data_IF_921987216202
#
_entry.id   IF_921987216202
#
_cell.length_a   1.000
_cell.length_b   1.000
_cell.length_c   1.000
_cell.angle_alpha   90.00
_cell.angle_beta   90.00
_cell.angle_gamma   90.00
#
_symmetry.space_group_name_H-M   'P 1'
#
loop_
_entity.id
_entity.type
_entity.pdbx_description
1 polymer ?
#
# COMPACT_ATOMS: atom_id res chain seq x y z
N UNK A 1 -15.88 -13.51 32.66
CA UNK A 1 -16.94 -12.03 32.82
C UNK A 1 -16.53 -11.29 31.76
N UNK A 2 -14.65 -11.13 31.65
CA UNK A 2 -14.15 -9.81 31.00
C UNK A 2 -14.32 -10.44 29.63
N UNK A 3 -14.59 -11.72 28.83
CA UNK A 3 -14.74 -11.88 27.61
C UNK A 3 -15.99 -11.60 27.20
N UNK A 4 -17.09 -11.06 27.47
CA UNK A 4 -18.38 -11.32 27.16
C UNK A 4 -18.70 -9.87 27.29
N UNK A 5 -18.03 -8.80 28.07
CA UNK A 5 -17.90 -7.48 28.07
C UNK A 5 -17.45 -7.50 26.99
N UNK A 6 -16.36 -7.95 26.06
CA UNK A 6 -15.51 -7.40 24.58
C UNK A 6 -16.76 -7.99 23.17
N UNK A 7 -17.17 -9.12 23.92
CA UNK A 7 -18.05 -9.66 22.64
C UNK A 7 -19.31 -8.95 22.46
N UNK A 8 -19.24 -7.84 22.93
CA UNK A 8 -20.67 -6.90 23.10
C UNK A 8 -19.85 -5.62 22.20
N UNK A 9 -19.04 -5.11 22.97
CA UNK A 9 -18.12 -3.89 22.24
C UNK A 9 -18.00 -4.06 20.72
N UNK A 10 -17.66 -5.15 20.06
CA UNK A 10 -17.48 -5.86 18.84
C UNK A 10 -19.01 -5.48 17.91
N UNK A 11 -20.16 -5.04 18.79
CA UNK A 11 -21.47 -4.57 18.05
C UNK A 11 -21.73 -3.69 18.25
N UNK A 12 -20.83 -2.98 18.98
CA UNK A 12 -21.52 -0.79 18.91
C UNK A 12 -20.28 -0.31 17.81
N UNK A 13 -20.75 0.20 16.53
CA UNK A 13 -20.22 0.79 16.00
C UNK A 13 -19.37 2.33 16.42
N UNK A 14 -20.04 2.63 17.60
CA UNK A 14 -19.45 4.21 17.96
C UNK A 14 -18.19 3.58 18.83
N UNK A 15 -18.40 2.72 19.26
CA UNK A 15 -17.25 2.21 20.33
C UNK A 15 -16.20 2.04 19.73
N UNK A 16 -16.63 0.59 18.80
CA UNK A 16 -15.16 0.11 17.63
C UNK A 16 -14.75 1.53 16.50
N UNK A 17 -15.55 2.44 16.66
CA UNK A 17 -14.99 3.51 16.33
C UNK A 17 -13.88 4.72 16.95
N UNK A 18 -14.21 4.65 18.26
CA UNK A 18 -13.22 5.03 19.40
C UNK A 18 -12.12 4.28 19.47
N UNK A 19 -12.70 2.93 19.47
CA UNK A 19 -11.61 2.15 19.72
C UNK A 19 -10.22 2.19 18.81
N UNK A 20 -10.73 2.16 17.15
CA UNK A 20 -9.95 2.63 16.22
C UNK A 20 -9.29 3.78 15.69
N UNK A 21 -9.92 4.97 16.46
CA UNK A 21 -8.93 6.30 16.24
C UNK A 21 -7.89 5.84 17.30
N UNK A 22 -8.20 5.68 18.76
CA UNK A 22 -7.28 5.68 19.55
C UNK A 22 -5.94 4.77 19.79
N UNK A 23 -6.39 3.26 18.67
CA UNK A 23 -5.17 2.52 18.37
C UNK A 23 -4.49 3.01 17.34
N UNK A 24 -4.64 3.88 16.42
CA UNK A 24 -4.24 4.56 15.32
C UNK A 24 -3.28 6.04 16.49
N UNK A 25 -3.98 6.63 16.94
CA UNK A 25 -3.04 7.21 17.76
C UNK A 25 -2.22 6.92 18.65
N UNK A 26 -2.28 5.70 18.96
CA UNK A 26 -1.03 4.98 20.10
C UNK A 26 -0.28 4.33 18.70
N UNK A 27 -0.20 3.76 17.77
CA UNK A 27 0.37 3.14 16.75
C UNK A 27 1.30 4.75 16.32
N UNK A 28 0.78 5.93 15.95
CA UNK A 28 1.35 6.65 15.56
C UNK A 28 2.67 7.23 17.03
N UNK A 29 1.98 7.33 17.93
CA UNK A 29 2.99 7.79 19.23
C UNK A 29 4.04 6.83 19.40
N UNK A 30 4.26 5.22 19.33
CA UNK A 30 5.16 4.60 19.24
C UNK A 30 5.84 4.64 18.19
N UNK A 31 5.66 5.05 17.37
CA UNK A 31 7.10 5.23 16.44
C UNK A 31 7.73 6.40 16.63
N UNK A 32 7.37 6.93 18.00
CA UNK A 32 8.65 7.91 18.42
C UNK A 32 9.10 7.39 19.74
N UNK A 33 7.86 6.66 20.77
CA UNK A 33 7.80 6.68 22.06
C UNK A 33 7.99 5.39 22.06
N UNK A 34 8.23 4.65 23.26
CA UNK A 34 8.53 3.69 24.33
C UNK A 34 7.14 2.59 24.07
N UNK A 35 6.39 3.22 24.69
CA UNK A 35 4.98 3.53 25.40
C UNK A 35 3.84 4.10 24.63
N UNK A 36 2.69 3.86 24.69
CA UNK A 36 1.47 4.68 24.63
C UNK A 36 0.30 4.43 25.58
N UNK A 37 -0.31 5.04 25.85
CA UNK A 37 -1.48 4.79 26.45
C UNK A 37 -2.82 5.07 25.97
N UNK A 38 -3.23 3.61 25.85
CA UNK A 38 -4.64 4.13 25.52
C UNK A 38 -5.76 4.21 26.51
N UNK A 39 -6.29 5.38 26.52
CA UNK A 39 -7.61 5.63 27.49
C UNK A 39 -8.51 6.10 26.88
N UNK A 40 -9.97 5.12 26.92
CA UNK A 40 -11.06 5.27 26.34
C UNK A 40 -12.53 5.27 27.98
N UNK A 41 -12.74 6.39 27.74
CA UNK A 41 -13.39 6.27 29.13
C UNK A 41 -15.10 5.99 28.77
N UNK A 42 -15.51 5.65 29.27
CA UNK A 42 -17.19 5.06 29.13
C UNK A 42 -16.91 4.60 27.43
N UNK A 43 -16.55 3.29 27.35
CA UNK A 43 -16.63 2.73 26.09
C UNK A 43 -17.37 1.80 25.99
N UNK A 44 -18.12 1.22 27.17
CA UNK A 44 -19.37 0.50 26.92
C UNK A 44 -20.18 0.78 28.41
N UNK A 45 -20.93 0.53 28.00
CA UNK A 45 -22.55 0.65 29.29
C UNK A 45 -22.78 -1.03 29.50
N UNK A 46 -22.12 -2.30 30.54
CA UNK A 46 -22.48 -3.37 31.28
C UNK A 46 -23.34 -3.16 32.33
N UNK A 47 -24.10 -4.63 32.96
CA UNK A 47 -25.30 -4.39 33.66
C UNK A 47 -24.84 -4.05 35.07
N UNK A 48 -23.00 -3.84 35.67
CA UNK A 48 -22.47 -3.38 36.10
C UNK A 48 -22.36 -2.11 36.15
N UNK A 49 -22.86 -1.41 34.76
CA UNK A 49 -22.45 0.43 35.06
C UNK A 49 -21.51 0.85 34.02
N UNK A 50 -21.26 1.62 33.76
CA UNK A 50 -19.62 2.02 32.32
C UNK A 50 -18.27 1.06 32.96
N UNK A 51 -17.90 1.31 31.65
CA UNK A 51 -16.60 0.14 31.85
C UNK A 51 -15.70 1.52 31.22
N UNK A 52 -14.42 1.09 31.47
CA UNK A 52 -13.59 2.24 30.77
C UNK A 52 -12.24 1.43 30.40
N UNK A 53 -11.65 1.81 28.85
CA UNK A 53 -10.38 1.13 29.19
C UNK A 53 -9.12 2.19 29.25
N UNK A 54 -8.22 1.55 29.85
CA UNK A 54 -6.92 2.10 30.38
C UNK A 54 -5.75 0.74 30.38
N UNK A 55 -5.57 0.90 28.99
CA UNK A 55 -4.26 0.17 28.89
C UNK A 55 -2.82 0.48 28.19
N UNK A 56 -1.64 0.72 29.06
CA UNK A 56 -0.67 0.73 28.40
C UNK A 56 0.15 -0.27 27.39
N UNK A 57 0.28 0.32 26.18
CA UNK A 57 1.08 -0.35 25.51
C UNK A 57 2.58 -0.77 24.86
N UNK A 58 3.61 -1.06 25.13
CA UNK A 58 4.66 -1.26 24.85
C UNK A 58 5.24 -1.21 23.46
N UNK A 59 6.19 -0.55 23.10
CA UNK A 59 6.75 -0.96 21.35
C UNK A 59 6.83 -2.48 20.90
N UNK A 60 7.44 -2.94 21.98
CA UNK A 60 7.88 -4.52 21.47
C UNK A 60 6.41 -5.43 21.62
N UNK A 61 5.31 -5.37 22.27
CA UNK A 61 4.27 -5.91 22.15
C UNK A 61 3.22 -5.23 20.74
N UNK A 62 3.44 -4.30 20.65
CA UNK A 62 2.83 -3.90 19.21
C UNK A 62 3.53 -4.29 18.18
N UNK A 63 5.20 -4.43 18.15
CA UNK A 63 5.90 -5.26 16.92
C UNK A 63 5.22 -6.49 16.75
N UNK A 64 5.29 -6.79 18.42
CA UNK A 64 4.95 -8.99 18.34
C UNK A 64 3.51 -8.81 17.50
N UNK A 65 2.66 -7.97 18.06
CA UNK A 65 1.30 -8.28 17.33
C UNK A 65 0.99 -7.36 15.70
N UNK A 66 2.30 -7.06 15.16
CA UNK A 66 1.83 -6.43 14.10
C UNK A 66 3.01 -7.43 13.07
N UNK A 67 3.98 -8.02 13.66
CA UNK A 67 4.62 -8.70 12.81
C UNK A 67 4.45 -10.19 11.91
N UNK A 68 3.51 -10.23 11.90
CA UNK A 68 2.64 -11.22 10.51
C UNK A 68 2.37 -10.39 9.20
N UNK A 69 2.13 -9.10 9.62
CA UNK A 69 1.73 -7.93 8.30
C UNK A 69 2.99 -7.37 8.05
N UNK A 70 4.11 -7.29 8.74
CA UNK A 70 5.57 -6.66 8.30
C UNK A 70 6.16 -7.86 7.43
N UNK A 71 6.02 -9.50 7.71
CA UNK A 71 6.60 -10.05 7.50
C UNK A 71 5.95 -10.51 5.64
N UNK A 72 4.70 -10.23 5.17
CA UNK A 72 4.11 -10.17 4.55
C UNK A 72 4.42 -9.17 3.52
N UNK A 73 5.09 -7.95 3.78
CA UNK A 73 5.80 -7.44 3.10
C UNK A 73 7.44 -7.59 2.78
N UNK A 74 7.80 -8.60 2.90
CA UNK A 74 8.80 -9.19 2.51
C UNK A 74 9.12 -9.90 0.81
N UNK A 75 7.99 -10.56 0.63
CA UNK A 75 7.51 -11.44 -1.04
C UNK A 75 7.36 -9.88 -1.89
N UNK A 76 6.70 -9.24 -1.69
CA UNK A 76 6.68 -7.73 -2.32
C UNK A 76 7.98 -7.25 -2.82
N UNK A 77 8.85 -6.99 -1.78
CA UNK A 77 10.02 -6.76 -2.14
C UNK A 77 10.91 -7.16 -3.05
N UNK A 78 10.83 -8.50 -2.75
CA UNK A 78 11.83 -9.69 -3.69
C UNK A 78 11.53 -10.16 -5.03
N UNK A 79 10.03 -9.78 -5.36
CA UNK A 79 9.36 -10.19 -5.95
C UNK A 79 9.65 -8.70 -7.45
N UNK A 80 9.66 -7.77 -6.42
CA UNK A 80 10.20 -6.25 -6.99
C UNK A 80 11.36 -6.45 -7.90
N UNK A 81 12.74 -6.95 -7.20
CA UNK A 81 13.86 -7.46 -7.61
C UNK A 81 14.14 -8.41 -8.67
N UNK A 82 13.38 -9.05 -8.27
CA UNK A 82 13.55 -10.21 -9.24
C UNK A 82 12.79 -9.82 -10.43
N UNK A 83 11.56 -8.95 -10.26
CA UNK A 83 11.32 -8.70 -12.04
C UNK A 83 11.87 -7.70 -12.67
N UNK A 84 12.63 -6.76 -11.76
CA UNK A 84 13.71 -5.89 -12.45
C UNK A 84 15.36 -6.42 -12.88
N UNK A 85 15.43 -7.75 -12.98
CA UNK A 85 16.60 -8.62 -12.81
C UNK A 85 18.14 -7.68 -11.88
N UNK A 86 17.74 -7.47 -10.70
CA UNK A 86 18.62 -6.80 -9.87
C UNK A 86 18.66 -7.08 -8.50
N UNK A 87 19.91 -7.28 -8.38
CA UNK A 87 20.00 -7.37 -6.83
C UNK A 87 20.19 -6.18 -5.89
N UNK A 88 19.89 -6.76 -4.04
CA UNK A 88 19.96 -5.34 -3.38
C UNK A 88 20.90 -4.50 -3.81
N UNK A 89 22.21 -5.54 -3.92
CA UNK A 89 23.56 -4.26 -3.77
C UNK A 89 24.01 -3.14 -5.11
N UNK A 90 22.51 -3.61 -6.35
CA UNK A 90 22.69 -3.06 -7.06
C UNK A 90 21.80 -1.46 -7.16
N UNK A 91 21.22 -1.63 -5.85
CA UNK A 91 19.78 -0.45 -5.46
C UNK A 91 20.85 1.05 -5.60
N UNK A 92 20.55 1.82 -6.10
CA UNK A 92 21.43 2.70 -5.79
C UNK A 92 20.86 3.51 -4.61
N UNK A 93 19.36 3.66 -4.23
CA UNK A 93 19.04 4.47 -3.00
C UNK A 93 17.88 3.53 -2.83
N UNK A 94 17.55 3.85 -1.68
CA UNK A 94 15.87 3.14 -1.33
C UNK A 94 15.33 4.34 -0.21
N UNK A 95 14.21 4.27 -1.02
CA UNK A 95 13.20 5.79 -0.03
C UNK A 95 12.11 4.98 0.47
N UNK A 96 11.89 5.16 1.56
CA UNK A 96 10.35 4.85 2.85
C UNK A 96 9.52 6.05 2.28
N UNK A 97 8.36 5.36 1.80
CA UNK A 97 6.87 6.77 1.48
C UNK A 97 5.96 6.09 2.22
N UNK A 98 5.02 7.02 2.12
CA UNK A 98 3.97 6.61 3.47
C UNK A 98 3.98 6.74 4.79
N UNK A 99 3.15 7.26 5.56
CA UNK A 99 3.41 7.43 7.09
C UNK A 99 3.43 5.82 7.52
N UNK A 100 3.18 5.13 7.57
CA UNK A 100 3.90 3.53 8.52
C UNK A 100 5.00 3.46 7.88
N UNK A 101 5.65 4.28 6.99
CA UNK A 101 7.32 3.36 7.07
C UNK A 101 7.76 4.76 7.96
N UNK A 102 7.31 5.12 9.22
CA UNK A 102 7.55 5.57 10.26
C UNK A 102 7.93 4.87 11.53
N UNK A 103 7.17 3.62 11.03
CA UNK A 103 7.27 2.70 12.18
C UNK A 103 9.47 2.16 12.27
N UNK A 104 9.72 1.86 13.09
CA UNK A 104 11.26 1.36 13.51
C UNK A 104 11.10 0.43 13.34
N UNK A 105 10.14 -0.81 13.02
CA UNK A 105 10.45 -1.95 12.99
C UNK A 105 10.19 -2.38 11.15
N UNK A 106 9.41 -1.13 10.33
CA UNK A 106 9.24 -1.26 8.98
C UNK A 106 10.97 -1.18 8.78
N UNK A 107 11.58 0.28 9.09
CA UNK A 107 13.21 0.37 8.60
C UNK A 107 14.06 -0.57 8.97
N UNK A 108 14.20 -1.25 10.12
CA UNK A 108 14.71 -2.64 10.73
C UNK A 108 14.78 -3.62 9.44
N UNK A 109 13.21 -3.90 9.20
CA UNK A 109 12.95 -4.95 8.21
C UNK A 109 14.18 -4.86 6.87
N UNK A 110 13.27 -3.40 6.56
CA UNK A 110 14.38 -2.90 5.33
C UNK A 110 15.65 -2.96 5.15
N UNK A 111 16.40 -2.65 6.00
CA UNK A 111 18.23 -2.83 6.43
C UNK A 111 18.25 -4.21 6.27
N UNK A 112 17.50 -5.15 7.08
CA UNK A 112 17.53 -6.25 6.95
C UNK A 112 17.69 -7.26 5.79
N UNK A 113 16.92 -6.89 4.62
CA UNK A 113 16.16 -7.33 4.06
C UNK A 113 16.92 -6.89 2.42
N UNK A 114 17.63 -5.29 2.46
CA UNK A 114 18.11 -4.63 1.27
C UNK A 114 19.83 -4.54 1.78
N UNK A 115 20.43 -4.90 3.07
CA UNK A 115 21.30 -4.48 3.27
C UNK A 115 21.81 -3.16 3.28
N UNK A 116 21.04 -2.13 3.25
CA UNK A 116 21.38 -1.01 3.00
C UNK A 116 20.55 0.03 3.95
N UNK A 117 21.04 1.23 4.21
CA UNK A 117 20.18 1.75 4.76
C UNK A 117 19.22 3.00 4.28
N UNK A 118 17.90 2.54 4.63
CA UNK A 118 17.14 3.76 3.91
C UNK A 118 17.18 5.31 3.95
N UNK A 119 17.56 6.23 2.63
CA UNK A 119 17.64 7.19 2.94
C UNK A 119 16.09 8.06 3.70
N UNK A 120 16.46 9.20 4.66
CA UNK A 120 15.57 9.89 5.39
C UNK A 120 15.44 11.39 4.49
N UNK A 121 15.87 11.58 3.28
CA UNK A 121 16.08 12.52 2.73
C UNK A 121 14.56 13.26 2.31
N UNK A 122 13.90 13.02 2.37
CA UNK A 122 12.00 12.94 1.78
C UNK A 122 11.64 12.98 3.34
N UNK A 123 11.02 13.85 3.03
CA UNK A 123 9.34 13.52 3.87
C UNK A 123 8.26 12.41 3.62
N UNK A 124 8.20 11.14 4.58
CA UNK A 124 7.32 9.97 3.57
C UNK A 124 5.97 9.87 3.66
N UNK A 125 5.17 11.52 4.48
CA UNK A 125 3.65 11.72 4.19
C UNK A 125 3.33 12.55 2.80
N UNK A 126 4.71 13.49 2.45
CA UNK A 126 4.58 14.87 1.08
C UNK A 126 4.97 13.82 0.20
N UNK A 127 5.62 12.78 0.23
CA UNK A 127 6.54 12.09 -1.41
C UNK A 127 5.74 11.79 -2.23
N UNK A 128 4.50 11.76 -2.17
CA UNK A 128 3.59 11.61 -3.22
C UNK A 128 2.85 12.58 -3.62
N UNK A 129 2.82 13.32 -2.83
CA UNK A 129 1.82 14.75 -3.23
C UNK A 129 2.82 16.18 -4.16
N UNK A 130 4.27 15.54 -3.96
CA UNK A 130 5.44 16.63 -4.43
C UNK A 130 5.97 15.55 -5.82
N UNK A 131 5.88 13.96 -5.92
CA UNK A 131 5.52 13.52 -7.07
C UNK A 131 4.38 13.86 -7.92
N UNK A 132 3.90 14.14 -7.56
CA UNK A 132 2.39 14.47 -8.41
C UNK A 132 2.21 15.69 -8.88
N UNK A 133 2.99 16.25 -8.19
CA UNK A 133 3.19 18.11 -8.74
C UNK A 133 4.39 18.02 -9.60
N UNK A 134 5.45 17.11 -9.38
CA UNK A 134 6.57 17.34 -10.42
C UNK A 134 5.58 16.89 -11.76
N UNK A 135 4.54 15.79 -11.76
CA UNK A 135 4.29 15.18 -12.91
C UNK A 135 3.25 16.10 -13.43
N UNK A 136 2.26 16.70 -12.95
CA UNK A 136 1.65 17.47 -13.06
C UNK A 136 2.60 18.76 -13.95
N UNK A 137 3.32 19.38 -13.79
CA UNK A 137 3.90 20.40 -13.92
C UNK A 137 4.56 19.89 -15.69
N UNK A 138 5.45 18.70 -15.59
CA UNK A 138 5.78 17.77 -17.23
C UNK A 138 4.71 17.55 -18.07
N UNK A 139 3.37 17.28 -17.64
CA UNK A 139 2.25 17.16 -18.45
C UNK A 139 1.95 18.48 -19.00
N UNK A 140 2.00 19.52 -18.66
CA UNK A 140 1.23 21.29 -18.59
C UNK A 140 2.45 21.75 -19.45
N UNK A 141 3.10 20.93 -20.00
CA UNK A 141 4.62 21.68 -21.61
C UNK A 141 5.70 22.17 -21.03
N UNK A 142 6.50 21.51 -19.49
CA UNK A 142 7.71 21.45 -19.36
C UNK A 142 7.75 23.19 -19.10
N UNK A 143 8.28 23.05 -18.04
CA UNK A 143 9.16 24.23 -17.58
C UNK A 143 8.81 25.43 -17.19
N UNK A 144 7.67 25.84 -16.88
CA UNK A 144 7.06 26.77 -15.98
C UNK A 144 6.53 26.52 -14.36
N UNK A 145 7.24 25.68 -13.89
CA UNK A 145 7.21 25.47 -12.51
C UNK A 145 8.24 26.23 -12.11
N UNK A 146 8.04 27.67 -11.98
CA UNK A 146 9.01 28.78 -11.57
C UNK A 146 9.09 28.26 -10.52
N UNK A 147 10.17 27.30 -9.58
CA UNK A 147 10.42 27.20 -7.99
C UNK A 147 11.73 25.92 -8.23
N UNK A 148 12.77 25.84 -6.99
CA UNK A 148 13.20 24.67 -6.82
C UNK A 148 13.45 23.55 -7.65
N UNK A 149 12.16 23.10 -7.93
CA UNK A 149 11.70 21.54 -8.87
C UNK A 149 11.84 21.99 -10.65
N UNK A 150 11.91 23.33 -10.96
CA UNK A 150 11.89 23.44 -12.24
C UNK A 150 13.00 22.93 -12.54
N UNK A 151 14.32 23.56 -12.65
CA UNK A 151 15.33 22.98 -13.33
C UNK A 151 15.87 21.47 -12.97
N UNK A 152 15.38 20.70 -12.07
CA UNK A 152 15.56 19.23 -11.67
C UNK A 152 14.78 18.49 -12.32
N UNK A 153 13.74 19.24 -12.86
CA UNK A 153 12.79 18.52 -14.16
C UNK A 153 12.81 17.86 -15.56
N UNK A 154 14.20 19.57 -15.93
CA UNK A 154 14.35 18.87 -17.23
C UNK A 154 14.76 17.88 -17.46
N UNK A 155 14.31 17.30 -18.46
CA UNK A 155 15.03 15.72 -18.99
C UNK A 155 14.45 14.48 -17.84
N UNK A 156 13.62 14.75 -17.17
CA UNK A 156 13.12 13.80 -16.61
C UNK A 156 11.68 13.23 -17.18
N UNK A 157 12.00 11.66 -17.69
CA UNK A 157 10.98 10.48 -18.41
C UNK A 157 10.36 9.47 -17.35
N UNK A 158 9.34 9.98 -17.20
CA UNK A 158 8.36 8.71 -16.47
C UNK A 158 7.98 7.67 -17.64
N UNK A 159 8.48 6.49 -17.18
CA UNK A 159 8.13 5.62 -17.89
C UNK A 159 7.36 4.51 -17.15
N UNK A 160 5.92 4.59 -17.00
CA UNK A 160 5.25 3.35 -16.41
C UNK A 160 4.95 2.43 -17.04
N UNK A 161 4.46 1.48 -16.50
CA UNK A 161 4.70 -0.24 -16.81
C UNK A 161 2.84 -0.55 -15.95
N UNK A 162 2.68 -1.53 -16.88
CA UNK A 162 1.22 -2.15 -16.57
C UNK A 162 1.55 -3.12 -15.20
N UNK A 163 0.84 -3.00 -13.84
CA UNK A 163 1.03 -3.51 -12.70
C UNK A 163 0.61 -5.04 -13.06
N UNK A 164 -0.27 -5.29 -13.48
CA UNK A 164 -1.15 -6.81 -14.00
C UNK A 164 -1.23 -7.01 -15.26
N UNK A 165 -1.21 -8.32 -15.64
CA UNK A 165 -1.51 -8.43 -17.20
C UNK A 165 -3.69 -8.31 -17.08
N UNK A 166 -3.30 -7.91 -18.47
CA UNK A 166 -4.80 -7.47 -18.77
C UNK A 166 -5.37 -8.49 -19.76
N UNK A 167 -6.03 -8.63 -19.46
CA UNK A 167 -7.02 -10.22 -20.20
C UNK A 167 -8.57 -10.09 -20.74
N UNK A 168 -8.75 -10.81 -21.76
CA UNK A 168 -10.08 -10.54 -22.26
C UNK A 168 -10.91 -11.86 -21.68
N UNK A 169 -12.18 -11.87 -21.01
CA UNK A 169 -12.65 -12.99 -20.78
C UNK A 169 -13.32 -13.79 -22.32
N UNK A 170 -12.86 -14.95 -22.47
CA UNK A 170 -13.31 -15.73 -23.59
C UNK A 170 -14.30 -17.00 -23.10
N UNK A 171 -15.00 -17.45 -24.59
CA UNK A 171 -15.55 -18.60 -24.33
C UNK A 171 -15.23 -19.22 -22.84
N UNK A 172 -16.08 -20.09 -21.69
CA UNK A 172 -15.75 -21.00 -20.68
C UNK A 172 -15.21 -20.16 -19.36
N UNK A 173 -15.21 -18.53 -19.48
CA UNK A 173 -14.25 -17.87 -18.25
C UNK A 173 -12.96 -18.17 -18.12
N UNK A 174 -12.37 -18.36 -19.64
CA UNK A 174 -10.88 -18.40 -19.77
C UNK A 174 -10.63 -16.68 -20.02
N UNK A 175 -9.50 -16.30 -19.27
CA UNK A 175 -9.02 -15.13 -19.05
C UNK A 175 -7.70 -14.83 -20.50
N UNK A 176 -8.01 -14.50 -21.58
CA UNK A 176 -6.92 -14.43 -22.29
C UNK A 176 -6.49 -13.67 -22.39
N UNK A 177 -4.73 -13.77 -22.31
CA UNK A 177 -3.86 -12.11 -22.05
C UNK A 177 -3.99 -11.65 -23.12
N UNK A 178 -4.06 -10.35 -23.24
CA UNK A 178 -3.90 -9.64 -24.12
C UNK A 178 -2.27 -8.79 -23.93
N UNK A 179 -2.51 -7.56 -22.94
CA UNK A 179 -1.09 -6.70 -22.28
C UNK A 179 -0.39 -7.53 -21.19
N UNK A 180 0.69 -7.26 -21.10
CA UNK A 180 1.31 -8.69 -20.40
C UNK A 180 1.95 -7.61 -19.11
N UNK A 181 2.08 -8.22 -17.67
CA UNK A 181 2.28 -7.03 -16.78
C UNK A 181 3.93 -6.71 -16.93
N UNK A 182 4.21 -5.77 -16.63
CA UNK A 182 5.35 -5.25 -16.94
C UNK A 182 5.55 -4.40 -18.53
N UNK A 183 4.54 -4.57 -19.31
CA UNK A 183 4.61 -3.52 -20.01
C UNK A 183 4.69 -2.36 -20.36
N UNK A 184 5.05 -1.56 -21.06
CA UNK A 184 5.49 -0.08 -21.29
C UNK A 184 4.08 0.46 -21.25
N UNK A 185 3.78 2.02 -20.63
CA UNK A 185 2.73 2.76 -21.16
C UNK A 185 3.07 3.63 -22.08
N UNK A 186 2.37 4.28 -22.83
CA UNK A 186 1.54 4.04 -23.36
C UNK A 186 1.50 2.94 -24.42
N UNK A 187 0.60 1.74 -24.34
CA UNK A 187 0.60 0.64 -25.05
C UNK A 187 -0.69 0.53 -25.46
N UNK A 188 -0.69 -0.42 -26.90
CA UNK A 188 -1.99 -0.85 -27.76
C UNK A 188 -2.36 -2.07 -28.37
N UNK A 189 -2.76 -3.10 -27.55
CA UNK A 189 -2.86 -4.81 -28.65
C UNK A 189 -4.37 -4.64 -28.88
N UNK A 190 -4.62 -5.20 -30.02
CA UNK A 190 -5.67 -6.50 -30.45
C UNK A 190 -5.58 -6.90 -31.04
N UNK A 191 -6.25 -8.28 -30.80
CA UNK A 191 -6.56 -9.29 -31.32
C UNK A 191 -8.37 -10.07 -31.67
N UNK A 192 -7.99 -10.82 -32.70
CA UNK A 192 -9.46 -11.05 -33.27
C UNK A 192 -9.84 -12.19 -32.94
N UNK A 193 -11.04 -11.71 -32.31
CA UNK A 193 -12.01 -13.33 -31.80
C UNK A 193 -13.16 -13.49 -32.20
N UNK A 194 -13.79 -14.58 -32.68
CA UNK A 194 -14.74 -14.96 -33.21
C UNK A 194 -16.12 -15.46 -32.37
N UNK A 195 -17.09 -15.34 -32.93
CA UNK A 195 -18.49 -15.14 -31.81
C UNK A 195 -18.71 -16.89 -31.70
N UNK A 196 -19.04 -16.88 -30.23
CA UNK A 196 -19.24 -18.37 -29.72
C UNK A 196 -21.00 -19.12 -30.33
N UNK A 197 -21.44 -18.37 -31.47
CA UNK A 197 -22.49 -19.16 -31.66
C UNK A 197 -22.80 -18.41 -33.12
N UNK A 198 -23.04 -19.12 -33.80
CA UNK A 198 -23.63 -18.65 -35.43
C UNK A 198 -24.99 -17.40 -35.05
N UNK A 199 -24.66 -16.25 -36.11
CA UNK A 199 -25.63 -15.16 -35.77
C UNK A 199 -25.94 -14.43 -35.07
N UNK A 200 -24.35 -14.57 -34.14
CA UNK A 200 -24.42 -13.58 -32.54
C UNK A 200 -24.64 -12.28 -33.33
N UNK A 201 -25.51 -11.40 -32.74
CA UNK A 201 -25.37 -10.24 -33.46
C UNK A 201 -24.24 -9.00 -31.83
N UNK A 202 -24.46 -9.49 -30.69
CA UNK A 202 -23.56 -9.08 -29.93
C UNK A 202 -22.58 -9.82 -29.11
N UNK A 203 -21.47 -9.06 -28.22
CA UNK A 203 -20.58 -9.68 -27.87
C UNK A 203 -20.22 -8.70 -26.30
N UNK A 204 -20.52 -9.12 -25.39
CA UNK A 204 -19.94 -8.37 -24.28
C UNK A 204 -18.40 -9.01 -24.05
N UNK A 205 -17.71 -7.72 -23.48
CA UNK A 205 -16.34 -7.59 -23.48
C UNK A 205 -16.17 -7.63 -21.92
N UNK A 206 -15.79 -8.68 -21.53
CA UNK A 206 -15.25 -8.00 -19.60
C UNK A 206 -13.41 -7.97 -20.09
N UNK A 207 -13.19 -6.89 -19.77
CA UNK A 207 -11.72 -6.94 -19.19
C UNK A 207 -10.93 -7.05 -17.86
N UNK A 208 -9.95 -8.07 -17.76
CA UNK A 208 -10.10 -8.86 -16.03
C UNK A 208 -8.68 -8.32 -16.37
N UNK A 209 -8.16 -7.84 -14.71
CA UNK A 209 -6.68 -7.56 -14.78
C UNK A 209 -6.33 -9.09 -13.84
N UNK A 210 -5.86 -9.61 -14.41
CA UNK A 210 -5.10 -10.98 -14.19
C UNK A 210 -3.97 -10.95 -13.08
N UNK A 211 -3.62 -11.39 -12.30
CA UNK A 211 -2.07 -11.88 -11.32
C UNK A 211 -2.03 -13.36 -11.71
N UNK A 212 -1.11 -13.75 -12.56
CA UNK A 212 -0.82 -14.82 -12.50
C UNK A 212 0.39 -15.11 -11.70
N UNK A 213 -0.31 -15.74 -10.35
CA UNK A 213 0.35 -16.00 -9.39
C UNK A 213 0.73 -18.06 -9.45
N UNK A 214 1.83 -18.23 -10.15
CA UNK A 214 2.13 -19.58 -10.50
C UNK A 214 2.08 -20.43 -9.17
#
# INVERSE_FOLDING_TARGET
AASDVYKRQSRDPAAMGRLKEEAEKAKKELSAAPSAQLNLPFIAVGKDGPHHLDISLSRPQFEMMTGDLLARTVAPVQNALRDAGISASQLGKVLLVGGSTRMPAVERQVKELLGCEPSHSLNPDECVAMGAAVQGGLLQGGGKLAGATGAAAQGLVLMDVTPLTLSIETLGGVATPLITRNSMIPTRKSQIFTTARPMQTSVEINVLPVSYTH
#
